data_IF_228321187332
#
_entry.id   IF_228321187332
#
_cell.length_a   1.000
_cell.length_b   1.000
_cell.length_c   1.000
_cell.angle_alpha   90.00
_cell.angle_beta   90.00
_cell.angle_gamma   90.00
#
_symmetry.space_group_name_H-M   'P 1'
#
loop_
_entity.id
_entity.type
_entity.pdbx_description
1 polymer ?
#
# COMPACT_ATOMS: atom_id res chain seq x y z
N UNK A 1 -11.62 -0.83 23.30
CA UNK A 1 -12.31 -1.28 22.01
C UNK A 1 -11.56 -1.73 20.73
N UNK A 2 -10.58 -1.73 20.17
CA UNK A 2 -9.59 -1.43 19.08
C UNK A 2 -9.96 -3.02 18.34
N UNK A 3 -9.80 -4.20 19.13
CA UNK A 3 -9.49 -5.26 17.88
C UNK A 3 -10.73 -5.74 17.25
N UNK A 4 -11.63 -6.06 17.74
CA UNK A 4 -12.72 -6.52 17.19
C UNK A 4 -13.72 -6.32 15.78
N UNK A 5 -13.63 -5.03 15.74
CA UNK A 5 -13.88 -4.62 14.57
C UNK A 5 -12.85 -4.47 13.26
N UNK A 6 -12.14 -4.34 13.46
CA UNK A 6 -10.89 -4.08 13.03
C UNK A 6 -10.00 -5.70 12.08
N UNK A 7 -10.26 -6.72 12.99
CA UNK A 7 -10.05 -7.64 12.29
C UNK A 7 -11.02 -8.45 11.40
N UNK A 8 -12.18 -8.20 11.87
CA UNK A 8 -13.47 -8.42 11.34
C UNK A 8 -13.77 -8.04 9.42
N UNK A 9 -13.35 -6.73 9.60
CA UNK A 9 -13.01 -6.10 8.55
C UNK A 9 -12.46 -6.50 7.19
N UNK A 10 -11.09 -6.21 8.00
CA UNK A 10 -9.73 -6.84 6.90
C UNK A 10 -9.94 -8.06 6.47
N UNK A 11 -10.12 -9.64 7.61
CA UNK A 11 -10.62 -10.65 6.95
C UNK A 11 -11.66 -10.47 5.69
N UNK A 12 -12.37 -9.54 5.80
CA UNK A 12 -13.72 -10.03 4.86
C UNK A 12 -13.07 -9.26 3.25
N UNK A 13 -11.99 -8.24 3.32
CA UNK A 13 -11.42 -7.86 2.10
C UNK A 13 -10.58 -8.77 1.98
N UNK A 14 -9.93 -10.08 2.53
CA UNK A 14 -9.18 -10.71 2.02
C UNK A 14 -9.78 -11.95 1.25
N UNK A 15 -11.03 -12.11 2.12
CA UNK A 15 -12.07 -13.16 1.34
C UNK A 15 -12.26 -12.68 0.53
N UNK A 16 -12.75 -11.51 0.02
CA UNK A 16 -13.41 -10.64 -1.10
C UNK A 16 -12.57 -11.26 -2.08
N UNK A 17 -10.78 -10.76 -1.96
CA UNK A 17 -10.06 -10.98 -3.07
C UNK A 17 -9.84 -12.48 -3.12
N UNK A 18 -9.75 -13.16 -2.63
CA UNK A 18 -9.73 -14.65 -2.11
C UNK A 18 -11.18 -15.10 -3.12
N UNK A 19 -11.93 -14.91 -3.81
CA UNK A 19 -13.38 -15.03 -4.38
C UNK A 19 -13.12 -14.02 -5.26
N UNK A 20 -11.95 -13.75 -5.77
CA UNK A 20 -12.15 -12.83 -7.08
C UNK A 20 -12.89 -11.36 -7.21
N UNK A 21 -13.15 -11.16 -6.42
CA UNK A 21 -14.05 -9.43 -6.31
C UNK A 21 -13.20 -8.31 -5.61
N UNK A 22 -12.34 -7.92 -6.38
CA UNK A 22 -11.54 -7.18 -5.82
C UNK A 22 -12.07 -5.41 -5.47
N UNK A 23 -12.03 -5.95 -6.51
CA UNK A 23 -13.67 -4.35 -6.48
C UNK A 23 -14.05 -3.57 -4.74
N UNK A 24 -14.82 -4.79 -4.48
CA UNK A 24 -15.65 -4.87 -3.29
C UNK A 24 -14.75 -4.84 -1.92
N UNK A 25 -13.51 -5.82 -2.43
CA UNK A 25 -12.10 -5.50 -1.71
C UNK A 25 -11.81 -4.15 -1.12
N UNK A 26 -11.19 -3.46 -2.43
CA UNK A 26 -11.21 -2.39 -1.75
C UNK A 26 -12.00 -1.47 -1.29
N UNK A 27 -13.28 -1.50 -1.42
CA UNK A 27 -14.27 -0.55 -0.14
C UNK A 27 -13.87 -0.67 0.48
N UNK A 28 -14.07 -2.28 0.91
CA UNK A 28 -13.63 -2.87 2.41
C UNK A 28 -12.54 -2.08 2.97
N UNK A 29 -11.50 -1.94 2.35
CA UNK A 29 -10.24 -1.87 3.00
C UNK A 29 -9.68 -0.31 3.11
N UNK A 30 -10.32 0.81 2.08
CA UNK A 30 -10.79 2.12 2.26
C UNK A 30 -11.60 2.16 3.14
N UNK A 31 -12.53 1.68 3.81
CA UNK A 31 -13.45 1.96 4.69
C UNK A 31 -12.09 1.78 6.43
N UNK A 32 -11.14 0.77 6.46
CA UNK A 32 -10.44 0.92 7.57
C UNK A 32 -9.47 1.79 7.35
N UNK A 33 -8.89 2.40 6.26
CA UNK A 33 -8.03 3.36 6.47
C UNK A 33 -8.47 4.85 6.77
N UNK A 34 -10.03 5.06 6.29
CA UNK A 34 -11.07 5.75 7.10
C UNK A 34 -11.42 5.65 8.31
N UNK A 35 -11.14 4.59 9.17
CA UNK A 35 -11.21 4.61 10.44
C UNK A 35 -9.63 4.93 11.72
N UNK A 36 -9.43 4.45 10.32
CA UNK A 36 -7.95 4.58 10.87
C UNK A 36 -6.04 4.70 10.37
N UNK A 37 -6.75 6.50 10.01
CA UNK A 37 -5.55 6.55 8.91
C UNK A 37 -4.37 6.61 9.00
N UNK A 38 -3.53 6.54 10.26
CA UNK A 38 -2.38 6.28 11.04
C UNK A 38 -1.98 5.10 10.56
N UNK A 39 -2.80 4.16 10.67
CA UNK A 39 -2.23 2.81 10.52
C UNK A 39 -1.38 2.03 9.00
N UNK A 40 -0.60 2.14 8.92
CA UNK A 40 0.24 1.47 7.44
C UNK A 40 -0.15 -0.25 7.15
N UNK A 41 -0.99 -0.43 7.66
CA UNK A 41 -1.62 -2.75 7.71
C UNK A 41 -2.74 -2.13 6.78
N UNK A 42 -3.54 -0.67 7.07
CA UNK A 42 -4.65 -0.80 6.43
C UNK A 42 -4.01 -0.14 4.63
N UNK A 43 -3.37 0.60 4.37
CA UNK A 43 -2.78 1.00 3.45
C UNK A 43 -1.82 -0.32 2.20
N UNK A 44 -1.26 -0.91 2.89
CA UNK A 44 -1.22 -2.51 2.54
C UNK A 44 -2.12 -3.38 2.29
N UNK A 45 -2.83 -3.26 2.81
CA UNK A 45 -4.16 -4.19 2.60
C UNK A 45 -4.91 -3.77 1.49
N UNK A 46 -5.57 -2.28 1.05
CA UNK A 46 -5.84 -1.64 0.09
C UNK A 46 -5.14 -1.77 -1.17
N UNK A 47 -3.69 -1.28 -1.38
CA UNK A 47 -2.71 -1.99 -2.38
C UNK A 47 -2.58 -3.28 -2.79
N UNK A 48 -2.72 -4.07 -1.84
CA UNK A 48 -3.50 -5.62 -2.30
C UNK A 48 -4.29 -6.04 -3.63
N UNK A 49 -5.22 -5.08 -2.97
CA UNK A 49 -6.82 -4.68 -3.75
C UNK A 49 -6.36 -4.38 -5.24
N UNK A 50 -5.83 -3.23 -5.20
CA UNK A 50 -5.67 -2.02 -6.22
C UNK A 50 -4.74 -3.08 -7.29
N UNK A 51 -3.65 -3.61 -6.34
CA UNK A 51 -3.05 -4.53 -7.36
C UNK A 51 -3.61 -6.01 -7.80
N UNK A 52 -4.53 -6.28 -7.34
CA UNK A 52 -5.33 -7.20 -7.96
C UNK A 52 -6.20 -6.50 -9.32
N UNK A 53 -6.68 -5.36 -8.99
CA UNK A 53 -7.73 -4.88 -10.49
C UNK A 53 -6.39 -4.42 -11.28
N UNK A 54 -5.13 -4.44 -11.52
CA UNK A 54 -4.29 -4.42 -11.81
C UNK A 54 -4.17 -2.76 -11.87
N UNK A 55 -4.24 -1.90 -11.41
CA UNK A 55 -3.81 -0.46 -10.84
C UNK A 55 -2.59 -0.38 -10.01
N UNK A 56 -1.50 -0.80 -10.73
CA UNK A 56 -0.43 -0.96 -10.30
C UNK A 56 0.25 0.41 -9.98
N UNK A 57 0.13 1.16 -10.57
CA UNK A 57 0.79 3.05 -9.71
C UNK A 57 0.21 3.62 -8.92
N UNK A 58 -1.29 3.27 -8.58
CA UNK A 58 -1.84 3.53 -7.13
C UNK A 58 -1.30 2.22 -6.36
N UNK A 59 -1.24 1.35 -6.46
CA UNK A 59 -1.02 0.84 -5.66
C UNK A 59 0.47 0.27 -4.84
N UNK A 60 1.20 0.98 -5.86
CA UNK A 60 2.77 1.39 -5.46
C UNK A 60 2.33 2.70 -4.68
N UNK A 61 1.97 3.70 -4.78
CA UNK A 61 1.71 4.52 -4.00
C UNK A 61 1.49 4.56 -2.31
N UNK A 62 0.37 3.69 -2.34
CA UNK A 62 -0.16 3.11 -1.32
C UNK A 62 0.95 1.95 -0.31
N UNK A 63 1.60 1.44 -0.80
CA UNK A 63 2.83 0.66 -0.61
C UNK A 63 3.58 1.86 0.00
N UNK A 64 3.93 2.74 -1.02
CA UNK A 64 4.97 3.53 -0.04
C UNK A 64 4.41 4.13 1.17
N UNK A 65 3.19 4.29 1.05
CA UNK A 65 2.43 5.24 2.08
C UNK A 65 2.75 4.08 3.54
N UNK A 66 2.24 3.05 2.95
CA UNK A 66 2.24 1.58 4.11
C UNK A 66 3.59 1.60 5.31
N UNK A 67 4.76 2.20 4.35
CA UNK A 67 5.82 2.06 4.15
C UNK A 67 6.58 3.11 5.08
N UNK A 68 5.88 4.48 4.94
CA UNK A 68 6.30 5.47 5.41
C UNK A 68 5.46 5.19 6.89
N UNK A 69 4.65 4.92 7.38
CA UNK A 69 3.77 4.42 8.70
C UNK A 69 4.75 3.15 9.39
N UNK A 70 5.20 2.08 8.37
CA UNK A 70 5.75 0.54 8.97
C UNK A 70 7.09 0.52 8.30
N UNK A 71 8.08 1.23 8.71
CA UNK A 71 8.82 0.98 8.11
C UNK A 71 9.81 -0.35 7.79
N UNK A 72 9.43 -1.14 8.99
CA UNK A 72 9.93 -2.46 9.22
C UNK A 72 9.07 -3.49 8.65
N UNK A 73 8.13 -3.15 8.13
CA UNK A 73 7.34 -4.37 6.92
C UNK A 73 7.82 -4.86 5.81
N UNK A 74 8.74 -5.81 6.02
CA UNK A 74 9.46 -6.50 5.27
C UNK A 74 8.61 -7.19 3.59
N UNK A 75 7.39 -7.40 4.32
CA UNK A 75 6.45 -8.11 3.17
C UNK A 75 5.63 -6.92 2.38
N UNK A 76 5.43 -5.73 3.09
CA UNK A 76 5.15 -4.83 1.91
C UNK A 76 6.20 -3.98 0.98
N UNK A 77 7.25 -3.81 1.91
CA UNK A 77 8.16 -3.90 1.05
C UNK A 77 8.88 -4.49 -0.17
N UNK A 78 8.61 -6.18 -0.25
CA UNK A 78 8.96 -6.87 -1.26
C UNK A 78 8.11 -6.90 -1.94
N UNK A 79 6.47 -6.81 -1.57
CA UNK A 79 5.69 -6.86 -2.68
C UNK A 79 5.69 -4.89 -3.44
N UNK A 80 6.02 -4.10 -2.99
CA UNK A 80 6.51 -2.90 -3.58
C UNK A 80 7.79 -2.67 -4.53
N UNK A 81 8.62 -3.44 -4.09
CA UNK A 81 9.76 -4.43 -5.46
C UNK A 81 9.26 -4.71 -6.29
N UNK A 82 8.49 -6.12 -5.86
CA UNK A 82 7.96 -6.98 -7.31
C UNK A 82 7.33 -6.19 -8.28
N UNK A 83 6.18 -4.94 -7.95
CA UNK A 83 5.58 -4.01 -8.56
C UNK A 83 6.17 -3.13 -9.49
N UNK A 84 6.98 -2.42 -8.65
CA UNK A 84 7.75 -1.59 -9.15
C UNK A 84 8.71 -2.88 -10.58
N UNK A 85 9.22 -3.61 -10.56
CA UNK A 85 10.06 -4.93 -11.15
C UNK A 85 9.17 -5.08 -12.50
N UNK A 86 7.67 -5.44 -11.90
CA UNK A 86 6.60 -5.67 -13.34
C UNK A 86 6.36 -4.38 -14.04
N UNK A 87 6.28 -3.12 -13.14
CA UNK A 87 5.78 -1.78 -13.92
C UNK A 87 6.86 -1.43 -14.93
N UNK A 88 8.15 -1.26 -14.35
CA UNK A 88 9.55 -0.72 -14.95
C UNK A 88 9.37 0.69 -14.49
N UNK A 89 10.62 0.96 -14.93
CA UNK A 89 11.05 2.71 -14.43
C UNK A 89 9.82 3.47 -14.90
N UNK A 90 9.36 3.79 -14.46
CA UNK A 90 8.48 5.50 -14.50
C UNK A 90 9.73 5.89 -14.45
N UNK A 91 9.88 6.90 -15.52
CA UNK A 91 10.90 7.94 -15.55
C UNK A 91 11.28 8.95 -14.67
N UNK A 92 10.70 9.29 -13.18
CA UNK A 92 11.12 9.98 -12.41
C UNK A 92 11.38 9.73 -11.04
N UNK A 93 12.43 9.91 -10.72
CA UNK A 93 13.59 9.78 -9.45
C UNK A 93 12.07 9.99 -8.29
N UNK A 94 11.96 8.53 -7.32
CA UNK A 94 11.58 8.79 -6.28
C UNK A 94 12.20 9.31 -5.11
N UNK A 95 12.27 9.98 -4.42
CA UNK A 95 13.08 10.23 -3.18
C UNK A 95 12.20 10.42 -1.65
N UNK A 96 12.65 9.21 -1.18
CA UNK A 96 11.99 9.34 0.17
C UNK A 96 12.65 10.57 0.86
N UNK A 97 11.43 11.34 1.85
CA UNK A 97 11.55 12.71 2.80
C UNK A 97 13.05 12.42 3.83
N UNK A 98 13.65 11.32 3.68
CA UNK A 98 14.45 11.36 5.08
C UNK A 98 16.14 11.58 4.26
N UNK A 99 15.59 11.61 2.56
CA UNK A 99 17.26 12.03 2.12
C UNK A 99 17.04 13.52 0.98
N UNK A 100 16.35 14.59 1.51
CA UNK A 100 16.25 15.63 0.75
C UNK A 100 17.33 16.79 1.08
N UNK A 101 18.41 16.00 1.22
CA UNK A 101 19.82 17.09 1.18
C UNK A 101 21.09 16.55 0.41
N UNK A 102 20.98 15.98 -0.71
CA UNK A 102 22.54 15.40 -1.16
C UNK A 102 21.85 15.29 -2.90
N UNK A 103 21.52 16.53 -3.70
CA UNK A 103 21.07 16.79 -5.29
C UNK A 103 21.15 18.04 -5.58
N UNK A 104 22.19 19.60 -5.06
CA UNK A 104 21.89 20.54 -5.67
C UNK A 104 23.35 21.09 -5.58
N UNK A 105 24.58 20.20 -5.69
CA UNK A 105 25.87 20.88 -5.78
C UNK A 105 26.18 19.78 -6.97
N UNK A 106 26.24 20.19 -8.40
CA UNK A 106 27.24 20.21 -9.09
C UNK A 106 26.10 20.48 -10.53
N UNK A 107 27.38 21.84 -11.44
CA UNK A 107 27.04 21.64 -12.71
C UNK A 107 26.31 23.39 -12.71
#
# INVERSE_FOLDING_TARGET
MKYCAETGINRLGYDLLRNGYPALAEDVFQLNVTLHPDDGSWYDSWADALSALGRTDDAIALYRRALELRPDAKDTADKLKSLEEIRGPVSLKWVPRSRLWTQLSCG
#
